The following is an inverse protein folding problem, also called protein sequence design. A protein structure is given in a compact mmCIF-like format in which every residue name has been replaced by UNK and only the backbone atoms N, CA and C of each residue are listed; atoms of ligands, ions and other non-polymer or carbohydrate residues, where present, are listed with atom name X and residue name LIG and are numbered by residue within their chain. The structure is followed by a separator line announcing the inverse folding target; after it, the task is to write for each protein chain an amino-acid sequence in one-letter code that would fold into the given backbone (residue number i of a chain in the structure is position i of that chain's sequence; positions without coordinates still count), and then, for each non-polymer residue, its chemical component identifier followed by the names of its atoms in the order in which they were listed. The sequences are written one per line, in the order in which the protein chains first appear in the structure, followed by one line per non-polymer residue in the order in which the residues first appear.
data_IF_149758638642
#
_entry.id   IF_149758638642
#
_cell.length_a   1.000
_cell.length_b   1.000
_cell.length_c   1.000
_cell.angle_alpha   90.00
_cell.angle_beta   90.00
_cell.angle_gamma   90.00
#
_symmetry.space_group_name_H-M   'P 1'
#
loop_
_entity.id
_entity.type
_entity.pdbx_description
1 polymer ?
#
# COMPACT_ATOMS: atom_id res chain seq x y z
N UNK A 1 11.03 -14.18 -4.20
CA UNK A 1 10.01 -12.75 -4.19
C UNK A 1 11.00 -11.51 -4.21
N UNK A 2 9.98 -10.84 -4.44
CA UNK A 2 11.33 -9.39 -5.03
C UNK A 2 11.57 -9.03 -3.67
N UNK A 3 13.12 -8.38 -2.79
CA UNK A 3 13.15 -7.70 -1.89
C UNK A 3 12.80 -6.55 -2.26
N UNK A 4 11.84 -5.69 -1.81
CA UNK A 4 11.67 -4.43 -2.07
C UNK A 4 12.30 -3.43 -1.76
N UNK A 5 12.65 -3.53 -0.52
CA UNK A 5 13.41 -2.67 0.76
C UNK A 5 14.51 -2.08 -0.33
N UNK A 6 14.57 -0.67 -0.25
CA UNK A 6 15.00 0.22 -1.30
C UNK A 6 14.27 0.89 -2.27
N UNK A 7 13.50 0.51 -2.99
CA UNK A 7 12.44 0.42 -4.11
C UNK A 7 11.58 1.78 -3.36
N UNK A 8 10.92 2.79 -4.40
CA UNK A 8 9.74 3.77 -3.88
C UNK A 8 8.78 3.36 -4.43
N UNK A 9 7.86 3.16 -3.91
CA UNK A 9 6.73 2.80 -4.98
C UNK A 9 5.23 3.94 -4.31
N UNK A 10 5.14 4.95 -5.23
CA UNK A 10 4.74 6.23 -5.11
C UNK A 10 5.51 7.22 -4.28
N UNK A 11 4.78 7.76 -3.16
CA UNK A 11 5.52 8.75 -2.48
C UNK A 11 6.21 7.90 -1.37
N UNK A 12 6.17 6.19 -1.11
CA UNK A 12 6.94 6.17 -0.06
C UNK A 12 8.30 5.15 -0.19
N UNK A 13 9.54 5.37 0.02
CA UNK A 13 10.52 4.27 0.07
C UNK A 13 10.54 3.32 1.11
N UNK A 14 10.48 2.17 0.61
CA UNK A 14 10.38 1.00 1.32
C UNK A 14 11.77 0.49 2.44
N UNK A 15 11.34 0.97 3.62
CA UNK A 15 12.77 0.72 4.39
C UNK A 15 12.88 -0.95 4.98
N UNK A 16 12.19 -1.11 5.37
CA UNK A 16 12.23 -3.19 5.93
C UNK A 16 11.08 -3.46 5.44
N UNK A 17 10.97 -5.23 5.34
CA UNK A 17 9.82 -5.77 5.66
C UNK A 17 9.68 -6.25 7.16
N UNK A 18 8.13 -5.61 7.59
CA UNK A 18 7.51 -5.78 8.71
C UNK A 18 7.17 -7.34 8.37
N UNK A 19 6.19 -7.81 8.13
CA UNK A 19 5.38 -9.38 7.80
C UNK A 19 4.89 -9.48 6.56
N UNK A 20 4.79 -11.32 5.94
CA UNK A 20 4.08 -11.43 4.65
C UNK A 20 3.41 -12.38 5.41
N UNK A 21 2.59 -12.24 4.57
CA UNK A 21 1.51 -13.62 4.22
C UNK A 21 1.10 -13.83 3.31
N UNK A 22 0.09 -15.37 3.17
CA UNK A 22 -0.26 -15.49 1.39
C UNK A 22 -0.47 -14.65 0.29
N UNK A 23 -1.31 -13.44 0.87
CA UNK A 23 -2.05 -12.47 -0.29
C UNK A 23 -1.12 -11.17 -0.35
N UNK A 24 -0.24 -10.85 0.73
CA UNK A 24 0.49 -9.74 0.60
C UNK A 24 1.79 -9.63 1.69
N UNK A 25 2.96 -8.61 1.63
CA UNK A 25 3.65 -8.01 2.28
C UNK A 25 3.37 -7.08 2.66
N UNK A 26 3.66 -6.54 4.11
CA UNK A 26 3.81 -5.17 4.45
C UNK A 26 5.06 -4.39 4.90
N UNK A 27 5.82 -3.74 4.23
CA UNK A 27 6.52 -2.94 4.37
C UNK A 27 6.92 -1.33 5.32
N UNK A 28 7.85 -0.90 6.14
CA UNK A 28 7.41 -0.11 6.92
C UNK A 28 8.46 0.90 5.83
N UNK A 29 7.45 2.00 5.25
CA UNK A 29 8.05 2.49 4.41
C UNK A 29 7.99 4.24 4.88
N UNK A 30 8.40 5.42 4.42
CA UNK A 30 8.71 6.51 4.88
C UNK A 30 8.08 7.51 3.70
N UNK A 31 8.03 8.38 3.78
CA UNK A 31 7.14 9.55 2.80
C UNK A 31 8.27 10.00 2.38
N UNK A 32 8.52 10.21 0.97
CA UNK A 32 9.60 10.95 0.81
C UNK A 32 10.40 12.29 0.76
N UNK A 33 8.86 13.04 1.18
CA UNK A 33 9.18 14.62 1.31
C UNK A 33 8.35 14.67 2.48
N UNK A 34 7.97 13.63 3.44
CA UNK A 34 7.43 13.83 4.98
C UNK A 34 8.20 13.36 5.89
N UNK A 35 9.02 12.70 5.46
CA UNK A 35 9.85 11.70 6.43
C UNK A 35 8.99 10.92 7.87
N UNK A 36 7.59 10.74 7.05
CA UNK A 36 6.67 10.52 7.86
C UNK A 36 6.97 8.78 7.79
N UNK A 37 6.87 7.90 8.51
CA UNK A 37 6.60 6.42 8.68
C UNK A 37 5.18 5.99 8.26
N UNK A 38 5.20 4.91 7.77
CA UNK A 38 3.80 4.01 7.34
C UNK A 38 3.98 2.37 6.83
N UNK A 39 2.82 1.88 7.40
CA UNK A 39 3.10 0.44 6.71
C UNK A 39 2.61 0.78 5.34
N UNK A 40 3.41 0.04 4.08
CA UNK A 40 2.96 -0.35 2.73
C UNK A 40 2.47 -1.40 3.24
N UNK A 41 1.36 -1.91 2.72
CA UNK A 41 0.49 -3.34 1.98
C UNK A 41 0.88 -3.57 0.58
N UNK A 42 1.66 -4.04 0.05
CA UNK A 42 1.48 -4.58 -1.64
C UNK A 42 0.74 -6.13 -1.66
N UNK A 43 0.15 -6.20 -2.47
CA UNK A 43 -0.81 -7.37 -2.77
C UNK A 43 0.05 -8.10 -3.86
N UNK A 44 -0.37 -9.22 -3.08
CA UNK A 44 0.36 -10.51 -4.47
C UNK A 44 -0.42 -10.65 -5.45
N UNK A 45 -1.66 -9.82 -5.63
CA UNK A 45 -2.96 -10.23 -6.80
C UNK A 45 -2.88 -9.14 -7.73
N UNK A 46 -2.18 -9.16 -8.75
CA UNK A 46 -2.34 -8.56 -10.15
C UNK A 46 -3.98 -8.10 -10.29
N UNK A 47 -4.25 -6.91 -10.02
CA UNK A 47 -5.36 -6.35 -10.71
C UNK A 47 -5.71 -6.44 -12.13
N UNK A 48 -6.88 -7.24 -12.28
CA UNK A 48 -7.40 -7.32 -13.94
C UNK A 48 -7.85 -5.89 -14.20
N UNK A 49 -7.13 -5.60 -15.63
CA UNK A 49 -7.63 -4.39 -15.94
C UNK A 49 -9.00 -3.75 -15.96
N UNK A 50 -10.19 -4.58 -16.24
CA UNK A 50 -11.68 -4.31 -15.59
C UNK A 50 -11.67 -4.05 -14.14
N UNK A 51 -11.31 -4.38 -13.41
CA UNK A 51 -11.13 -4.45 -11.37
C UNK A 51 -10.51 -3.21 -11.16
N UNK A 52 -9.93 -2.18 -11.99
CA UNK A 52 -9.19 -1.20 -11.30
C UNK A 52 -10.03 -0.12 -10.76
N UNK A 53 -11.56 0.14 -11.37
CA UNK A 53 -12.44 0.81 -10.39
C UNK A 53 -13.39 0.35 -9.60
N UNK A 54 -12.98 -1.14 -9.23
CA UNK A 54 -13.54 -1.35 -8.43
C UNK A 54 -12.46 -0.87 -6.96
N UNK A 55 -11.55 -1.11 -7.53
CA UNK A 55 -10.42 -1.03 -6.38
C UNK A 55 -10.29 0.64 -5.89
N UNK A 56 -10.19 1.35 -6.72
CA UNK A 56 -10.13 2.60 -6.30
C UNK A 56 -11.70 2.95 -5.50
N UNK A 57 -12.53 2.56 -5.82
CA UNK A 57 -14.05 2.81 -5.09
C UNK A 57 -13.86 2.23 -3.71
N UNK A 58 -13.61 1.22 -3.13
CA UNK A 58 -13.23 0.97 -2.24
C UNK A 58 -12.18 0.83 -1.52
N UNK A 59 -11.09 1.54 -1.68
CA UNK A 59 -10.12 2.29 -1.41
C UNK A 59 -10.37 3.97 -0.60
N UNK A 60 -11.29 4.48 -1.50
CA UNK A 60 -11.67 5.69 -1.37
C UNK A 60 -12.41 5.52 -0.16
N UNK A 61 -13.83 4.74 -0.36
CA UNK A 61 -14.75 4.27 1.27
C UNK A 61 -13.78 4.34 2.23
N UNK A 62 -12.58 3.41 2.16
CA UNK A 62 -12.06 2.48 3.27
C UNK A 62 -11.21 4.12 3.78
N UNK A 63 -10.59 5.03 3.07
CA UNK A 63 -9.45 6.19 3.54
C UNK A 63 -10.85 7.32 3.88
N UNK A 64 -12.19 7.19 3.59
CA UNK A 64 -13.12 7.74 4.28
C UNK A 64 -13.20 7.60 6.37
N UNK A 65 -12.57 6.72 6.30
CA UNK A 65 -13.00 6.10 7.97
C UNK A 65 -12.47 6.74 8.31
N UNK A 66 -12.21 7.61 9.57
CA UNK A 66 -11.41 8.13 10.46
C UNK A 66 -12.15 7.88 11.72
N UNK A 67 -11.59 7.02 12.63
CA UNK A 67 -11.94 6.77 13.81
C UNK A 67 -10.86 6.17 14.73
N UNK A 68 -10.77 6.26 15.95
CA UNK A 68 -9.42 6.02 16.72
C UNK A 68 -9.72 4.52 16.91
N UNK A 69 -10.75 3.99 16.88
CA UNK A 69 -10.49 2.47 16.48
C UNK A 69 -10.61 1.92 15.33
N UNK A 70 -10.06 2.16 14.05
CA UNK A 70 -10.17 1.91 12.65
C UNK A 70 -8.78 2.14 12.37
N UNK A 71 -7.78 1.33 11.82
CA UNK A 71 -6.50 2.11 10.96
C UNK A 71 -6.63 2.71 9.82
N UNK A 72 -6.45 3.96 9.86
CA UNK A 72 -6.63 4.68 8.83
C UNK A 72 -5.44 4.16 7.55
N UNK A 73 -5.89 4.29 6.48
CA UNK A 73 -5.17 4.17 5.23
C UNK A 73 -5.18 5.89 4.53
N UNK A 74 -3.90 6.06 4.53
CA UNK A 74 -3.28 7.51 4.20
C UNK A 74 -3.12 7.65 2.83
N UNK A 75 -3.05 6.64 1.98
CA UNK A 75 -2.80 6.75 0.65
C UNK A 75 -3.16 5.22 0.08
N UNK A 76 -3.17 5.38 -1.50
CA UNK A 76 -3.46 4.07 -2.21
C UNK A 76 -2.87 4.17 -3.30
N UNK A 77 -2.42 3.26 -3.88
CA UNK A 77 -1.51 3.20 -5.76
C UNK A 77 -1.86 1.78 -6.13
N UNK A 78 -1.85 1.68 -7.78
CA UNK A 78 -1.27 0.61 -8.21
C UNK A 78 -0.28 1.53 -9.42
N UNK A 79 0.74 0.43 -9.43
CA UNK A 79 2.27 -0.06 -10.05
C UNK A 79 2.10 -0.94 -10.90
N UNK A 80 1.89 -0.49 -12.31
CA UNK A 80 1.56 -1.52 -13.37
C UNK A 80 0.36 -2.04 -12.71
N UNK A 81 0.38 -3.37 -12.74
CA UNK A 81 -0.80 -3.99 -12.06
C UNK A 81 -0.47 -4.39 -10.68
N UNK A 82 -0.13 -3.73 -10.04
CA UNK A 82 0.40 -4.48 -8.20
C UNK A 82 -0.28 -3.70 -7.72
N UNK A 83 -1.70 -3.06 -6.62
CA UNK A 83 -2.19 -2.46 -5.79
C UNK A 83 -1.44 -2.78 -4.50
#
# INVERSE_FOLDING_TARGET
MADRVGQQLGNYRMVRLLGQGGFAEVYLGEHVYLGTPAAIKVLHTLIASDNTEHFRREARTIARLVHPHIVRVLDYGIEGMTP
#
